data_IF_158247087814
#
_entry.id   IF_158247087814
#
_cell.length_a   1.000
_cell.length_b   1.000
_cell.length_c   1.000
_cell.angle_alpha   90.00
_cell.angle_beta   90.00
_cell.angle_gamma   90.00
#
_symmetry.space_group_name_H-M   'P 1'
#
loop_
_entity.id
_entity.type
_entity.pdbx_description
1 polymer ?
#
# COMPACT_ATOMS: atom_id res chain seq x y z
N UNK A 1 16.80 22.51 10.94
CA UNK A 1 17.90 21.36 10.25
C UNK A 1 16.84 20.67 9.26
N UNK A 2 17.10 20.50 8.27
CA UNK A 2 16.55 19.47 7.58
C UNK A 2 17.31 17.85 7.86
N UNK A 3 16.23 17.43 8.18
CA UNK A 3 16.52 15.72 8.86
C UNK A 3 16.42 15.02 7.70
N UNK A 4 15.53 14.90 7.07
CA UNK A 4 14.99 13.95 5.93
C UNK A 4 14.45 14.85 5.00
N UNK A 5 14.29 14.03 3.77
CA UNK A 5 13.01 14.14 2.74
C UNK A 5 12.32 12.70 2.79
N UNK A 6 11.13 12.84 2.78
CA UNK A 6 9.96 12.01 2.38
C UNK A 6 9.43 12.34 1.39
N UNK A 7 8.82 11.43 1.16
CA UNK A 7 7.48 11.29 -0.68
C UNK A 7 6.72 11.89 -0.13
N UNK A 8 5.51 12.85 -1.42
CA UNK A 8 4.57 13.06 -0.99
C UNK A 8 3.46 12.00 -0.36
N UNK A 9 4.00 10.75 -1.00
CA UNK A 9 2.72 9.67 -0.03
C UNK A 9 3.21 9.15 1.28
N UNK A 10 4.54 9.22 1.71
CA UNK A 10 5.01 9.02 2.83
C UNK A 10 3.98 10.24 3.61
N UNK A 11 3.85 11.53 3.28
CA UNK A 11 4.03 12.72 3.97
C UNK A 11 2.45 12.81 4.07
N UNK A 12 1.62 12.30 3.58
CA UNK A 12 -0.31 11.94 3.31
C UNK A 12 -0.52 11.67 4.10
N UNK A 13 0.04 10.07 4.07
CA UNK A 13 -0.22 8.93 4.92
C UNK A 13 0.01 8.86 6.60
N UNK A 14 1.28 9.45 6.70
CA UNK A 14 2.14 9.26 7.94
C UNK A 14 2.87 10.63 8.63
N UNK A 15 1.95 11.97 8.12
CA UNK A 15 2.68 12.92 8.47
C UNK A 15 1.97 13.80 9.49
N UNK A 16 0.56 13.07 10.21
CA UNK A 16 -0.16 13.90 11.00
C UNK A 16 0.52 14.03 12.09
N UNK A 17 0.08 15.22 12.49
CA UNK A 17 -0.07 15.55 14.09
C UNK A 17 0.00 14.78 14.88
N UNK A 18 1.14 14.31 16.23
CA UNK A 18 0.89 13.08 16.90
C UNK A 18 1.54 11.85 16.36
N UNK A 19 1.37 11.88 15.53
CA UNK A 19 1.84 10.36 15.09
C UNK A 19 3.27 10.18 14.88
N UNK A 20 3.92 9.00 15.13
CA UNK A 20 5.25 8.42 14.91
C UNK A 20 5.42 7.91 13.84
N UNK A 21 6.48 8.64 13.26
CA UNK A 21 7.09 8.31 11.56
C UNK A 21 7.09 6.60 11.61
N UNK A 22 6.80 6.19 10.55
CA UNK A 22 7.10 4.57 10.29
C UNK A 22 8.18 4.08 10.56
N UNK A 23 8.54 2.72 10.89
CA UNK A 23 10.16 2.09 10.45
C UNK A 23 11.05 2.84 9.70
N UNK A 24 12.48 2.82 10.00
CA UNK A 24 12.96 3.35 9.45
C UNK A 24 13.10 5.12 8.92
N UNK A 25 12.12 5.15 9.65
CA UNK A 25 12.89 6.95 9.32
C UNK A 25 12.71 7.54 10.39
N UNK A 26 13.00 7.25 12.00
CA UNK A 26 14.14 7.30 12.50
C UNK A 26 13.52 7.83 14.18
N UNK A 27 12.48 7.60 14.43
CA UNK A 27 12.20 7.26 15.52
C UNK A 27 11.85 8.61 16.34
N UNK A 28 11.12 9.47 15.26
CA UNK A 28 10.06 10.78 15.07
C UNK A 28 9.17 10.85 15.18
N UNK A 29 8.22 11.76 16.37
CA UNK A 29 6.81 12.11 16.19
C UNK A 29 6.65 13.38 15.75
N UNK A 30 5.55 13.53 14.81
CA UNK A 30 4.82 14.76 14.01
C UNK A 30 4.55 15.90 14.96
N UNK A 31 5.02 16.71 15.13
CA UNK A 31 4.34 17.95 16.27
C UNK A 31 3.64 19.25 15.40
N UNK A 32 4.20 19.08 14.07
CA UNK A 32 3.08 20.11 12.97
C UNK A 32 3.49 19.37 11.85
N UNK A 33 2.16 20.22 11.14
CA UNK A 33 2.63 19.77 9.44
C UNK A 33 1.93 20.71 8.95
N UNK A 34 2.68 21.04 7.68
CA UNK A 34 2.20 22.16 7.20
C UNK A 34 2.29 21.81 5.48
N UNK A 35 1.11 21.74 5.19
CA UNK A 35 0.09 21.43 3.87
C UNK A 35 0.57 22.41 2.71
N UNK A 36 1.02 23.39 3.07
CA UNK A 36 1.45 24.78 2.24
C UNK A 36 2.68 24.60 1.81
N UNK A 37 3.64 24.27 2.78
CA UNK A 37 5.35 24.15 2.77
C UNK A 37 5.50 22.96 2.21
N UNK A 38 4.50 21.35 2.59
CA UNK A 38 5.27 20.38 2.46
C UNK A 38 6.25 19.85 3.46
N UNK A 39 5.84 20.61 4.45
CA UNK A 39 7.07 20.39 5.38
C UNK A 39 6.43 19.49 6.92
N UNK A 40 7.21 18.75 8.00
CA UNK A 40 6.67 18.09 9.11
C UNK A 40 7.80 18.75 10.44
N UNK A 41 7.50 19.59 11.11
CA UNK A 41 8.17 19.39 12.78
C UNK A 41 7.97 18.20 13.06
N UNK A 42 9.53 17.51 13.17
CA UNK A 42 9.42 16.38 14.16
C UNK A 42 10.12 16.78 15.43
N UNK A 43 9.69 15.95 16.67
CA UNK A 43 10.51 15.52 17.67
C UNK A 43 11.04 14.15 18.05
N UNK A 44 12.15 14.01 18.54
CA UNK A 44 12.69 12.78 18.67
C UNK A 44 11.32 12.38 19.54
N UNK A 45 11.31 10.92 19.41
CA UNK A 45 10.57 9.99 20.14
C UNK A 45 11.19 8.67 20.65
N UNK A 46 11.15 8.89 22.16
CA UNK A 46 11.68 7.73 22.72
C UNK A 46 10.74 6.95 23.29
N UNK A 47 9.21 6.69 23.16
CA UNK A 47 8.39 5.59 23.65
C UNK A 47 7.72 4.80 22.99
N UNK A 48 8.95 4.53 21.99
CA UNK A 48 8.58 3.06 21.04
C UNK A 48 7.33 2.90 20.83
N UNK A 49 6.37 3.68 20.35
CA UNK A 49 5.15 3.80 20.01
C UNK A 49 4.79 4.16 18.32
N UNK A 50 4.17 3.19 18.11
CA UNK A 50 4.25 3.06 16.21
C UNK A 50 2.84 3.33 16.04
N UNK A 51 2.74 3.88 15.03
CA UNK A 51 1.31 4.51 14.18
C UNK A 51 1.42 3.57 13.27
N UNK A 52 0.01 2.97 12.75
CA UNK A 52 -0.56 2.43 11.07
C UNK A 52 -1.86 4.04 10.66
N UNK A 53 -1.61 4.39 9.56
CA UNK A 53 -2.63 5.18 9.38
C UNK A 53 -3.75 3.89 9.55
N UNK A 54 -5.12 4.63 9.86
CA UNK A 54 -6.43 4.09 9.65
C UNK A 54 -7.11 4.98 8.36
N UNK A 55 -7.33 3.65 7.37
CA UNK A 55 -7.93 4.32 6.15
C UNK A 55 -8.82 3.13 5.44
N UNK A 56 -9.29 4.14 4.49
CA UNK A 56 -10.55 3.44 3.76
C UNK A 56 -9.67 3.74 2.29
N UNK A 57 -9.66 2.37 1.81
CA UNK A 57 -9.73 2.51 -0.07
C UNK A 57 -10.27 1.64 -0.75
N UNK A 58 -11.04 2.40 -1.53
CA UNK A 58 -11.47 1.95 -2.75
C UNK A 58 -10.62 1.90 -4.53
N UNK A 59 -10.97 0.38 -4.69
CA UNK A 59 -9.90 0.02 -6.01
C UNK A 59 -10.49 0.02 -6.75
N UNK A 60 -10.47 0.14 -7.87
CA UNK A 60 -11.22 -0.01 -9.31
C UNK A 60 -10.03 -0.39 -10.24
N UNK A 61 -10.04 -1.70 -10.84
CA UNK A 61 -9.58 -2.22 -11.77
C UNK A 61 -9.37 -1.72 -12.98
N UNK A 62 -8.49 -1.71 -13.30
CA UNK A 62 -8.61 -0.34 -14.69
C UNK A 62 -8.08 -1.34 -16.02
N UNK A 63 -6.98 -2.09 -15.99
CA UNK A 63 -6.82 -3.12 -16.78
C UNK A 63 -5.99 -4.27 -16.17
N UNK A 64 -6.20 -5.87 -16.01
CA UNK A 64 -6.00 -6.26 -15.96
C UNK A 64 -4.69 -7.15 -17.29
N UNK A 65 -3.59 -7.09 -16.65
CA UNK A 65 -2.38 -7.47 -17.55
C UNK A 65 -1.96 -8.85 -17.96
N UNK A 66 -1.87 -9.55 -16.12
CA UNK A 66 -1.68 -10.73 -16.28
C UNK A 66 -2.06 -11.44 -14.95
N UNK A 67 -2.40 -12.97 -14.92
CA UNK A 67 -2.80 -13.42 -13.96
C UNK A 67 -2.01 -15.21 -13.84
N UNK A 68 -1.36 -15.08 -12.87
CA UNK A 68 -1.18 -16.93 -12.18
C UNK A 68 -1.48 -17.88 -11.41
N UNK A 69 -1.33 -19.02 -11.12
CA UNK A 69 -1.65 -19.62 -10.41
C UNK A 69 -0.58 -20.10 -9.31
N UNK A 70 -0.78 -20.23 -7.87
CA UNK A 70 -0.11 -20.12 -7.22
C UNK A 70 -0.14 -21.29 -6.35
N UNK A 71 -0.24 -22.63 -6.09
CA UNK A 71 -0.63 -23.62 -5.38
C UNK A 71 -1.98 -23.39 -5.18
N UNK A 72 -2.71 -23.22 -6.33
CA UNK A 72 -4.61 -23.50 -6.55
C UNK A 72 -4.66 -22.21 -5.95
N UNK A 73 -4.37 -20.99 -5.75
CA UNK A 73 -4.76 -19.58 -5.55
C UNK A 73 -4.46 -18.53 -6.73
N UNK A 74 -5.18 -17.52 -6.93
CA UNK A 74 -5.38 -16.73 -8.14
C UNK A 74 -4.42 -15.23 -8.21
N UNK A 75 -3.50 -15.58 -8.42
CA UNK A 75 -2.55 -13.88 -8.32
C UNK A 75 -2.77 -13.17 -9.57
N UNK A 76 -3.25 -11.60 -9.95
CA UNK A 76 -3.27 -11.17 -10.76
C UNK A 76 -2.42 -9.84 -10.43
N UNK A 77 -1.88 -9.52 -11.89
CA UNK A 77 -1.64 -8.10 -11.93
C UNK A 77 -2.00 -7.06 -12.98
N UNK A 78 -2.09 -6.07 -13.09
CA UNK A 78 -2.44 -4.87 -13.86
C UNK A 78 -2.41 -3.64 -13.15
N UNK A 79 -3.10 -2.67 -13.75
CA UNK A 79 -3.41 -1.22 -13.55
C UNK A 79 -4.62 -1.04 -12.72
N UNK A 80 -4.39 -0.11 -11.34
CA UNK A 80 -5.82 0.49 -10.98
C UNK A 80 -5.66 1.57 -10.46
N UNK A 81 -7.49 2.41 -10.62
CA UNK A 81 -7.36 3.43 -9.80
C UNK A 81 -7.80 2.91 -8.20
N UNK A 82 -7.30 3.89 -7.28
CA UNK A 82 -7.68 3.92 -5.69
C UNK A 82 -8.08 5.29 -5.25
N UNK A 83 -8.91 5.46 -5.14
CA UNK A 83 -9.39 6.15 -4.17
C UNK A 83 -9.05 5.59 -2.49
N UNK A 84 -8.42 7.05 -1.74
CA UNK A 84 -8.17 6.61 -0.31
C UNK A 84 -7.95 7.64 0.53
N UNK A 85 -8.89 7.24 1.90
CA UNK A 85 -9.20 8.32 2.54
C UNK A 85 -8.53 7.73 4.26
N UNK A 86 -7.96 9.23 4.40
CA UNK A 86 -7.21 8.63 5.74
C UNK A 86 -7.83 9.31 6.65
N UNK A 87 -8.60 8.87 7.60
CA UNK A 87 -9.44 9.09 8.49
C UNK A 87 -9.07 9.00 10.32
N UNK A 88 -7.97 8.53 10.33
CA UNK A 88 -6.98 8.45 11.92
C UNK A 88 -5.78 7.78 11.27
N UNK A 89 -5.59 7.69 12.49
CA UNK A 89 -4.18 6.31 12.70
C UNK A 89 -4.60 5.83 14.36
N UNK A 90 -3.45 5.19 14.25
CA UNK A 90 -3.70 3.86 15.41
C UNK A 90 -2.50 3.96 15.84
N UNK A 91 -1.78 4.21 17.39
CA UNK A 91 -1.44 4.14 17.88
C UNK A 91 -0.77 2.92 18.72
N UNK A 92 0.32 2.60 18.78
CA UNK A 92 0.52 0.98 19.65
C UNK A 92 1.60 1.33 20.62
N UNK A 93 1.49 0.98 21.64
CA UNK A 93 2.33 0.75 22.93
C UNK A 93 2.42 -0.34 23.42
N UNK A 94 3.70 -1.69 22.75
CA UNK A 94 3.29 -2.63 23.10
C UNK A 94 2.07 -3.54 22.53
N UNK A 95 1.87 -4.35 23.20
CA UNK A 95 1.00 -5.71 22.79
C UNK A 95 -0.74 -5.72 23.21
N UNK A 96 -0.43 -4.12 24.09
CA UNK A 96 -2.29 -3.63 24.89
C UNK A 96 -2.46 -2.51 24.15
N UNK A 97 -1.84 -1.61 24.41
CA UNK A 97 -2.35 -0.33 24.38
C UNK A 97 -2.47 0.19 22.81
N UNK A 98 -3.89 0.42 22.84
CA UNK A 98 -4.29 1.02 21.12
C UNK A 98 -5.11 2.39 21.30
N UNK A 99 -4.46 3.29 20.99
CA UNK A 99 -5.23 5.00 20.99
C UNK A 99 -5.32 5.10 19.12
N UNK A 100 -6.71 5.49 19.22
CA UNK A 100 -7.07 6.30 18.01
C UNK A 100 -7.76 6.85 17.28
N UNK A 101 -6.81 7.72 17.05
CA UNK A 101 -7.45 9.51 16.97
C UNK A 101 -7.29 9.37 15.53
N UNK A 102 -8.60 10.15 15.48
CA UNK A 102 -9.73 10.40 14.30
C UNK A 102 -9.02 11.71 13.82
N UNK A 103 -8.37 11.86 12.12
CA UNK A 103 -8.17 13.17 11.73
C UNK A 103 -9.59 13.74 11.58
N UNK A 104 -9.70 15.00 11.63
CA UNK A 104 -10.82 15.81 11.12
C UNK A 104 -9.24 17.15 10.42
N UNK A 105 -9.61 17.45 9.11
CA UNK A 105 -10.54 16.84 8.34
C UNK A 105 -9.71 15.17 7.68
N UNK A 106 -10.52 14.58 7.13
CA UNK A 106 -10.43 13.49 6.66
C UNK A 106 -9.36 13.78 5.09
N UNK A 107 -8.18 12.72 5.42
CA UNK A 107 -7.67 13.26 3.79
C UNK A 107 -8.16 12.47 2.99
N UNK A 108 -8.33 12.68 1.62
CA UNK A 108 -8.43 11.81 0.72
C UNK A 108 -8.41 12.65 -0.52
N UNK A 109 -7.31 10.87 -0.85
CA UNK A 109 -6.34 11.52 -2.17
C UNK A 109 -6.54 10.14 -3.06
N UNK A 110 -6.35 10.51 -4.41
CA UNK A 110 -6.96 9.41 -5.91
C UNK A 110 -6.10 9.35 -6.29
N UNK A 111 -4.80 8.10 -6.98
CA UNK A 111 -4.41 8.19 -7.73
C UNK A 111 -4.44 7.04 -8.61
N UNK A 112 -3.32 6.50 -10.26
CA UNK A 112 -3.71 5.11 -10.72
C UNK A 112 -2.21 4.77 -10.24
N UNK A 113 -1.84 3.32 -10.27
CA UNK A 113 -0.91 2.88 -10.09
C UNK A 113 -1.09 1.48 -10.53
N UNK A 114 0.35 0.80 -11.00
CA UNK A 114 0.15 -0.74 -11.12
C UNK A 114 -0.11 -1.31 -9.30
N UNK A 115 -0.40 -2.49 -9.79
CA UNK A 115 -0.62 -3.13 -8.49
C UNK A 115 -0.56 -4.96 -8.99
N UNK A 116 -0.17 -5.26 -7.91
CA UNK A 116 -0.79 -7.04 -8.34
C UNK A 116 -2.03 -7.16 -6.65
N UNK A 117 -3.00 -7.99 -7.30
CA UNK A 117 -3.76 -8.22 -6.19
C UNK A 117 -3.46 -10.13 -5.86
N UNK A 118 -4.03 -10.23 -4.82
CA UNK A 118 -4.83 -12.11 -4.20
C UNK A 118 -5.53 -12.12 -4.15
N UNK A 119 -6.44 -12.94 -4.71
CA UNK A 119 -7.51 -13.75 -4.59
C UNK A 119 -7.59 -14.13 -3.23
N UNK A 120 -8.23 -13.58 -2.40
CA UNK A 120 -8.20 -14.20 -0.89
C UNK A 120 -8.86 -15.59 -0.67
N UNK A 121 -8.24 -16.66 0.19
CA UNK A 121 -8.81 -18.07 0.13
C UNK A 121 -9.75 -18.09 1.23
N UNK A 122 -10.02 -16.61 2.40
CA UNK A 122 -11.59 -16.78 3.21
C UNK A 122 -11.71 -15.33 3.23
N UNK A 123 -13.12 -15.28 3.49
CA UNK A 123 -12.70 -14.21 3.49
C UNK A 123 -12.82 -13.49 4.79
N UNK A 124 -12.51 -12.14 4.82
CA UNK A 124 -11.39 -11.81 5.99
C UNK A 124 -12.91 -10.45 6.57
N UNK A 125 -12.53 -9.85 7.92
CA UNK A 125 -13.32 -9.03 8.67
C UNK A 125 -13.58 -7.86 8.01
N UNK A 126 -14.17 -6.76 8.43
CA UNK A 126 -14.05 -5.23 7.45
C UNK A 126 -13.23 -4.98 8.36
N UNK A 127 -11.72 -5.31 9.37
CA UNK A 127 -10.87 -4.93 9.73
C UNK A 127 -9.32 -4.87 8.63
N UNK A 128 -9.92 -5.30 7.26
CA UNK A 128 -9.27 -5.89 6.39
C UNK A 128 -7.88 -5.02 6.01
N UNK A 129 -8.63 -3.68 5.86
CA UNK A 129 -7.58 -2.70 5.78
C UNK A 129 -5.90 -2.49 6.73
N UNK A 130 -5.95 -3.40 7.61
CA UNK A 130 -4.47 -3.04 7.97
C UNK A 130 -4.21 -4.78 7.79
N UNK A 131 -4.37 -5.36 6.89
CA UNK A 131 -3.75 -7.00 6.75
C UNK A 131 -2.59 -6.13 5.30
N UNK A 132 -1.93 -7.52 5.03
CA UNK A 132 -0.85 -7.43 3.66
C UNK A 132 0.40 -6.99 4.23
N UNK A 133 0.71 -6.24 5.39
CA UNK A 133 1.74 -5.32 6.06
C UNK A 133 2.92 -6.45 6.40
N UNK A 134 2.69 -7.68 6.65
CA UNK A 134 3.96 -8.51 6.32
C UNK A 134 4.64 -8.88 5.34
N UNK A 135 3.59 -8.80 4.06
CA UNK A 135 4.21 -8.66 2.21
C UNK A 135 5.29 -7.29 2.38
N UNK A 136 4.52 -6.32 3.02
CA UNK A 136 5.29 -4.87 2.58
C UNK A 136 6.19 -4.92 3.46
N UNK A 137 6.27 -5.25 4.53
CA UNK A 137 7.60 -5.43 5.01
C UNK A 137 8.76 -6.65 4.56
N UNK A 138 8.44 -7.38 4.44
CA UNK A 138 9.69 -8.41 3.22
C UNK A 138 9.91 -7.65 2.40
N UNK A 139 9.54 -6.67 1.76
CA UNK A 139 10.11 -6.16 0.44
C UNK A 139 11.30 -5.58 1.03
N UNK A 140 11.71 -4.50 1.55
CA UNK A 140 12.68 -3.90 2.18
C UNK A 140 13.66 -4.89 2.21
N UNK A 141 13.83 -6.24 2.66
CA UNK A 141 15.02 -7.28 2.92
C UNK A 141 14.72 -7.81 1.33
N UNK A 142 14.35 -7.23 0.59
CA UNK A 142 14.79 -8.01 -0.75
C UNK A 142 15.24 -7.39 -1.83
N UNK A 143 14.80 -5.76 -1.62
CA UNK A 143 14.76 -4.85 -2.56
C UNK A 143 15.26 -3.40 -1.82
N UNK A 144 15.71 -2.85 -2.92
CA UNK A 144 15.95 -1.34 -2.09
C UNK A 144 14.89 -0.51 -2.24
N UNK A 145 13.43 -0.68 -1.52
CA UNK A 145 12.38 0.07 -0.79
C UNK A 145 12.33 0.65 -0.14
N UNK A 146 11.40 1.20 0.42
CA UNK A 146 10.93 1.53 1.78
C UNK A 146 9.34 1.15 1.99
N UNK A 147 8.96 1.31 3.60
CA UNK A 147 7.92 0.55 4.04
C UNK A 147 6.78 1.40 3.46
N UNK A 148 7.07 2.32 3.05
CA UNK A 148 5.28 3.01 2.20
C UNK A 148 6.02 3.51 0.81
N UNK A 149 6.38 2.20 0.00
CA UNK A 149 6.50 2.44 -1.51
C UNK A 149 5.49 1.49 -1.93
N UNK A 150 4.42 0.69 -0.86
CA UNK A 150 3.66 0.18 -1.20
C UNK A 150 2.05 -0.06 -0.27
N UNK A 151 1.23 -0.05 -0.90
CA UNK A 151 -0.27 0.37 -0.26
C UNK A 151 -1.14 -1.50 -0.44
N UNK A 152 -1.08 -1.22 1.09
CA UNK A 152 -2.08 -3.21 1.30
C UNK A 152 -3.40 -2.46 1.07
N UNK A 153 -4.69 -2.74 0.44
CA UNK A 153 -5.72 -2.70 0.38
C UNK A 153 -6.64 -3.94 0.13
N UNK A 154 -7.62 -4.26 1.19
CA UNK A 154 -8.86 -5.21 0.63
C UNK A 154 -9.53 -4.75 0.49
N UNK A 155 -10.24 -5.75 -0.85
CA UNK A 155 -11.51 -5.23 -1.31
C UNK A 155 -12.39 -6.61 -0.63
N UNK A 156 -13.54 -6.40 0.25
CA UNK A 156 -14.46 -7.63 0.68
C UNK A 156 -15.64 -7.75 -0.56
N UNK A 157 -15.97 -7.06 -1.56
CA UNK A 157 -16.72 -7.45 -2.45
C UNK A 157 -16.27 -8.50 -2.99
N UNK A 158 -15.40 -8.48 -3.65
CA UNK A 158 -14.05 -9.86 -4.22
C UNK A 158 -13.39 -10.54 -4.06
N UNK A 159 -13.34 -9.83 -2.16
CA UNK A 159 -12.38 -11.44 -1.68
C UNK A 159 -10.59 -10.56 -1.77
N UNK A 160 -10.21 -9.62 -1.98
CA UNK A 160 -9.22 -9.59 -2.98
C UNK A 160 -8.65 -8.77 -1.96
N UNK A 161 -7.14 -8.63 -1.75
CA UNK A 161 -5.98 -8.41 -1.41
C UNK A 161 -5.07 -7.66 -1.78
N UNK A 162 -5.29 -6.26 -2.62
CA UNK A 162 -4.28 -5.34 -3.52
C UNK A 162 -3.29 -5.16 -2.81
N UNK A 163 -2.38 -4.98 -3.50
CA UNK A 163 -0.52 -4.44 -3.29
C UNK A 163 -0.24 -3.01 -4.56
N UNK A 164 -0.38 -2.06 -4.11
CA UNK A 164 -0.43 -1.10 -4.90
C UNK A 164 0.30 -0.40 -5.19
N UNK A 165 1.49 0.07 -5.69
CA UNK A 165 2.53 1.32 -5.94
C UNK A 165 1.51 2.55 -5.58
N UNK A 166 3.07 2.93 -4.37
CA UNK A 166 2.36 4.23 -3.40
C UNK A 166 2.27 5.26 -4.18
N UNK A 167 2.98 5.78 -4.87
CA UNK A 167 3.37 6.75 -6.28
C UNK A 167 2.56 6.49 -7.22
N UNK A 168 1.78 7.68 -8.22
CA UNK A 168 1.30 7.66 -9.45
C UNK A 168 1.91 7.45 -10.11
N UNK A 169 1.11 6.81 -11.29
CA UNK A 169 2.27 5.78 -12.03
C UNK A 169 2.78 4.51 -11.52
N UNK A 170 3.66 4.75 -10.54
CA UNK A 170 3.72 3.44 -9.80
C UNK A 170 5.26 3.33 -10.03
N UNK A 171 6.09 2.66 -9.01
CA UNK A 171 7.43 2.30 -8.56
C UNK A 171 7.84 1.60 -9.06
N UNK A 172 7.50 0.81 -9.59
CA UNK A 172 7.99 -0.46 -10.63
C UNK A 172 7.58 -1.82 -9.10
N UNK A 173 7.20 -1.60 -8.09
CA UNK A 173 7.47 -2.40 -6.44
C UNK A 173 6.31 -3.80 -7.02
N UNK A 174 4.85 -3.13 -7.29
CA UNK A 174 3.71 -4.22 -7.81
C UNK A 174 3.90 -5.15 -8.51
N UNK A 175 4.78 -4.89 -9.61
CA UNK A 175 5.06 -5.61 -11.24
C UNK A 175 6.24 -6.33 -10.40
N UNK A 176 7.60 -6.02 -9.82
CA UNK A 176 8.35 -6.55 -9.25
C UNK A 176 8.29 -7.77 -8.44
N UNK A 177 7.30 -7.47 -7.38
CA UNK A 177 6.63 -8.38 -6.37
C UNK A 177 5.86 -9.55 -6.80
N UNK A 178 5.06 -9.28 -8.40
CA UNK A 178 4.52 -10.22 -8.57
C UNK A 178 5.18 -11.12 -9.34
N UNK A 179 6.04 -11.10 -9.94
CA UNK A 179 7.23 -11.89 -10.82
C UNK A 179 8.10 -12.51 -9.23
N UNK A 180 8.19 -12.10 -8.14
CA UNK A 180 8.92 -12.95 -7.51
C UNK A 180 7.78 -13.28 -6.27
N UNK A 181 6.70 -13.39 -6.79
CA UNK A 181 5.74 -13.20 -5.36
C UNK A 181 5.95 -14.89 -4.43
N UNK A 182 6.39 -15.87 -5.13
CA UNK A 182 6.86 -17.63 -5.02
C UNK A 182 7.70 -17.52 -3.51
N UNK A 183 8.79 -16.46 -3.91
CA UNK A 183 9.59 -16.04 -2.57
C UNK A 183 9.08 -15.21 -1.26
N UNK A 184 8.02 -13.95 -2.00
CA UNK A 184 8.11 -13.16 -1.06
C UNK A 184 7.17 -13.94 0.22
N UNK A 185 6.30 -14.67 -0.86
CA UNK A 185 5.41 -15.14 0.63
C UNK A 185 5.56 -16.05 1.20
N UNK A 186 6.54 -16.81 1.22
CA UNK A 186 7.45 -17.91 2.70
C UNK A 186 7.88 -16.49 3.05
N UNK A 187 8.71 -15.80 2.93
CA UNK A 187 9.11 -14.23 4.09
C UNK A 187 8.75 -13.88 4.64
N UNK A 188 7.14 -13.33 3.98
CA UNK A 188 6.21 -12.81 4.62
C UNK A 188 5.48 -13.55 5.95
N UNK A 189 5.17 -15.09 5.54
CA UNK A 189 4.61 -15.31 6.74
C UNK A 189 5.78 -15.91 7.69
N UNK A 190 6.97 -15.83 7.59
CA UNK A 190 8.18 -15.96 8.48
C UNK A 190 8.26 -15.05 9.34
N UNK A 191 7.87 -13.65 8.57
CA UNK A 191 7.78 -12.32 9.33
C UNK A 191 6.60 -12.26 9.98
N UNK A 192 5.54 -12.56 10.13
CA UNK A 192 4.33 -12.65 10.50
C UNK A 192 3.88 -13.75 12.12
N UNK A 193 5.28 -14.52 11.59
CA UNK A 193 5.20 -15.24 12.88
C UNK A 193 6.02 -14.98 13.97
N UNK A 194 7.20 -14.52 13.47
CA UNK A 194 8.54 -13.53 14.18
C UNK A 194 7.93 -12.69 14.73
N UNK A 195 6.84 -11.56 14.53
CA UNK A 195 6.09 -10.73 14.66
C UNK A 195 5.17 -10.94 15.84
N UNK A 196 4.72 -12.02 15.72
CA UNK A 196 3.52 -12.71 16.74
C UNK A 196 4.43 -13.40 18.14
N UNK A 197 5.32 -14.19 17.69
CA UNK A 197 5.98 -14.95 18.78
C UNK A 197 6.81 -13.04 20.03
N UNK A 198 7.36 -12.49 18.88
CA UNK A 198 8.01 -11.19 19.61
C UNK A 198 7.56 -10.09 20.42
N UNK A 199 5.99 -10.42 20.20
CA UNK A 199 5.46 -9.53 20.21
C UNK A 199 5.81 -8.07 19.84
N UNK A 200 6.33 -8.03 18.30
CA UNK A 200 6.91 -6.93 17.72
C UNK A 200 5.55 -6.36 17.12
N UNK A 201 6.45 -5.06 16.36
CA UNK A 201 5.61 -4.18 15.95
C UNK A 201 3.99 -4.32 15.10
N UNK A 202 4.60 -5.39 14.70
CA UNK A 202 3.22 -5.68 13.72
C UNK A 202 2.71 -7.03 14.49
N UNK A 203 2.64 -7.20 15.96
CA UNK A 203 1.66 -8.23 16.66
C UNK A 203 0.52 -8.31 16.04
N UNK A 204 -0.22 -6.64 16.22
CA UNK A 204 -1.99 -6.45 16.20
C UNK A 204 -2.53 -7.26 14.99
N UNK A 205 -1.22 -7.27 13.78
CA UNK A 205 -1.79 -7.64 12.52
C UNK A 205 -1.32 -8.74 12.28
N UNK A 206 -0.10 -9.16 12.27
CA UNK A 206 0.47 -10.30 12.37
C UNK A 206 -0.58 -12.05 12.43
N UNK A 207 -1.26 -11.83 13.38
CA UNK A 207 -2.22 -13.21 13.28
C UNK A 207 -3.14 -12.91 11.49
N UNK A 208 -3.76 -12.25 11.44
CA UNK A 208 -4.69 -12.17 10.79
C UNK A 208 -3.74 -12.62 9.36
N UNK A 209 -2.30 -12.09 9.36
CA UNK A 209 -1.31 -12.27 8.13
C UNK A 209 -1.00 -13.95 7.83
N UNK A 210 -1.35 -14.23 9.30
CA UNK A 210 -0.84 -15.33 9.27
C UNK A 210 -1.55 -16.85 8.94
N UNK A 211 -3.16 -16.44 9.16
CA UNK A 211 -4.09 -17.32 8.60
C UNK A 211 -4.07 -17.25 7.63
N UNK A 212 -4.56 -15.80 6.63
CA UNK A 212 -4.22 -15.91 5.08
C UNK A 212 -3.27 -16.72 4.59
N UNK A 213 -1.73 -15.97 4.72
CA UNK A 213 -0.52 -17.08 4.25
C UNK A 213 -0.65 -18.42 4.74
N UNK A 214 -1.03 -19.01 5.45
CA UNK A 214 -0.95 -20.26 5.86
C UNK A 214 -1.17 -21.16 5.19
N UNK A 215 -2.37 -20.57 4.81
CA UNK A 215 -3.59 -21.35 3.90
C UNK A 215 -3.29 -20.90 1.87
N UNK A 216 -2.91 -20.01 1.60
CA UNK A 216 -2.07 -19.82 0.86
C UNK A 216 -0.56 -20.73 0.39
N UNK A 217 0.24 -20.75 1.40
CA UNK A 217 1.26 -21.35 1.35
C UNK A 217 0.96 -23.24 1.66
N UNK A 218 -0.36 -23.81 1.85
CA UNK A 218 -0.70 -24.88 2.15
C UNK A 218 -0.29 -25.24 3.71
N UNK A 219 0.53 -24.82 4.50
CA UNK A 219 0.65 -25.42 5.50
C UNK A 219 -0.62 -25.62 6.35
N UNK A 220 -1.88 -24.90 6.01
CA UNK A 220 -2.85 -25.03 6.36
C UNK A 220 -4.54 -25.35 5.38
N UNK A 221 -5.62 -25.90 5.95
CA UNK A 221 -6.87 -25.73 4.79
C UNK A 221 -7.43 -24.95 5.26
N UNK A 222 -7.99 -24.09 4.32
CA UNK A 222 -9.09 -23.15 4.50
C UNK A 222 -10.38 -23.81 5.10
N UNK A 223 -11.00 -23.44 6.45
CA UNK A 223 -12.14 -23.85 6.51
C UNK A 223 -13.12 -24.20 5.67
N UNK A 224 -13.72 -25.42 5.48
CA UNK A 224 -14.90 -25.78 4.95
C UNK A 224 -16.20 -24.67 5.16
N UNK A 225 -16.42 -23.77 4.95
CA UNK A 225 -17.63 -22.88 4.67
C UNK A 225 -18.21 -23.87 4.30
N UNK A 226 -19.18 -24.92 5.24
CA UNK A 226 -20.62 -25.83 5.15
C UNK A 226 -21.15 -24.62 4.84
N UNK A 227 -21.64 -24.28 2.96
CA UNK A 227 -22.68 -23.69 2.96
C UNK A 227 -23.94 -24.47 3.38
N UNK A 228 -24.22 -24.49 4.57
CA UNK A 228 -25.91 -24.95 5.22
C UNK A 228 -26.75 -24.29 3.96
N UNK A 229 -27.00 -25.56 3.09
CA UNK A 229 -28.26 -24.66 1.87
C UNK A 229 -28.96 -24.22 3.01
N UNK A 230 -29.35 -23.15 2.49
CA UNK A 230 -30.71 -22.29 3.07
C UNK A 230 -31.85 -22.79 2.06
N UNK A 231 -32.50 -24.10 2.59
CA UNK A 231 -33.30 -24.73 1.76
C UNK A 231 -34.93 -23.52 1.67
N UNK A 232 -34.91 -22.86 0.83
CA UNK A 232 -35.92 -21.69 0.78
C UNK A 232 -37.16 -22.49 0.97
N UNK A 233 -37.79 -22.00 1.92
CA UNK A 233 -39.25 -22.63 2.57
C UNK A 233 -39.97 -21.98 1.80
N UNK A 234 -40.20 -22.66 0.52
CA UNK A 234 -41.32 -22.63 0.04
C UNK A 234 -42.48 -22.84 0.80
N UNK A 235 -43.71 -21.79 1.01
CA UNK A 235 -45.01 -21.36 1.62
C UNK A 235 -45.83 -22.42 1.15
N UNK A 236 -46.17 -23.65 1.29
CA UNK A 236 -47.44 -24.39 1.04
C UNK A 236 -48.62 -23.32 0.05
N UNK A 237 -48.53 -23.98 -1.31
CA UNK A 237 -49.83 -23.62 -1.78
C UNK A 237 -50.98 -24.00 -0.65
N UNK A 238 -51.87 -22.95 -1.40
CA UNK A 238 -53.23 -22.94 -0.23
C UNK A 238 -53.87 -22.19 -1.88
N UNK A 239 -54.27 -23.17 -2.75
CA UNK A 239 -55.09 -22.67 -3.70
C UNK A 239 -57.07 -23.01 -2.77
N UNK A 240 -57.49 -21.88 -2.91
CA UNK A 240 -58.85 -21.78 -2.90
C UNK A 240 -59.32 -20.16 -2.62
N UNK A 241 -59.95 -19.58 -3.96
CA UNK A 241 -60.86 -18.77 -4.06
C UNK A 241 -61.74 -17.46 -3.38
N UNK A 242 -61.54 -16.53 -4.13
CA UNK A 242 -62.54 -15.68 -4.49
C UNK A 242 -62.97 -14.28 -3.10
N UNK A 243 -63.01 -13.25 -4.04
CA UNK A 243 -63.66 -12.04 -3.85
C UNK A 243 -63.85 -11.21 -2.93
N UNK A 244 -63.79 -10.16 -3.33
CA UNK A 244 -64.19 -8.96 -2.90
C UNK A 244 -63.51 -7.78 -1.92
N UNK A 245 -62.63 -7.00 -2.28
CA UNK A 245 -63.27 -5.61 -1.64
C UNK A 245 -61.96 -4.92 -2.43
N UNK A 246 -62.33 -3.81 -3.41
CA UNK A 246 -61.69 -2.20 -3.12
C UNK A 246 -61.71 -1.44 -2.17
N UNK A 247 -60.54 -0.90 -1.69
CA UNK A 247 -60.72 0.41 -1.61
C UNK A 247 -59.31 1.20 -1.21
N UNK A 248 -58.14 1.70 -1.80
CA UNK A 248 -57.76 3.17 -1.75
C UNK A 248 -56.66 3.24 -0.72
N UNK A 249 -55.43 3.61 -0.90
CA UNK A 249 -54.70 4.34 -0.93
C UNK A 249 -53.74 4.94 -1.71
N UNK A 250 -53.82 5.62 -2.42
CA UNK A 250 -52.70 6.35 -3.63
C UNK A 250 -51.76 7.31 -2.28
N UNK A 251 -50.56 6.83 -3.03
CA UNK A 251 -48.98 7.73 -2.41
C UNK A 251 -48.50 8.03 -3.55
N UNK A 252 -48.64 9.82 -3.02
CA UNK A 252 -48.36 10.51 -4.27
C UNK A 252 -47.07 10.42 -5.03
N UNK A 253 -46.78 10.13 -6.57
CA UNK A 253 -45.73 10.28 -7.45
C UNK A 253 -45.10 11.79 -7.61
N UNK A 254 -44.14 12.28 -7.36
CA UNK A 254 -43.52 13.56 -7.11
C UNK A 254 -43.71 14.58 -8.66
N UNK A 255 -44.30 15.77 -9.25
CA UNK A 255 -44.88 16.06 -10.43
C UNK A 255 -43.21 16.47 -10.81
N UNK A 256 -42.93 16.10 -12.08
CA UNK A 256 -41.78 17.21 -12.92
C UNK A 256 -42.14 18.24 -13.36
N UNK A 257 -41.84 18.93 -12.74
CA UNK A 257 -42.54 20.43 -13.24
C UNK A 257 -41.44 20.94 -14.78
N UNK A 258 -41.91 20.71 -15.49
CA UNK A 258 -41.51 21.25 -16.53
C UNK A 258 -41.58 23.11 -16.46
N UNK A 259 -40.19 23.28 -16.72
CA UNK A 259 -40.08 24.63 -16.88
C UNK A 259 -39.70 25.03 -18.14
N UNK A 260 -40.79 25.96 -18.64
CA UNK A 260 -41.13 26.54 -19.80
C UNK A 260 -40.09 27.71 -20.03
N UNK A 261 -39.11 27.01 -21.02
CA UNK A 261 -38.21 28.09 -21.29
C UNK A 261 -38.26 28.81 -22.32
N UNK A 262 -38.58 30.33 -22.53
CA UNK A 262 -39.04 30.92 -23.49
C UNK A 262 -37.39 31.16 -24.72
N UNK A 263 -37.90 31.28 -25.77
CA UNK A 263 -37.25 31.56 -26.99
C UNK A 263 -36.46 32.90 -26.46
N UNK A 264 -34.80 32.80 -26.28
CA UNK A 264 -34.20 33.84 -26.25
C UNK A 264 -32.80 33.58 -27.82
N UNK A 265 -33.00 34.85 -28.80
CA UNK A 265 -31.88 33.84 -30.02
C UNK A 265 -30.48 33.71 -30.01
N UNK A 266 -29.61 33.04 -30.78
CA UNK A 266 -28.81 32.45 -30.98
C UNK A 266 -27.73 33.06 -31.68
N UNK A 267 -26.94 33.94 -30.92
CA UNK A 267 -25.81 34.71 -31.02
C UNK A 267 -24.37 33.52 -31.10
N UNK A 268 -23.80 33.25 -32.25
CA UNK A 268 -22.43 32.72 -32.12
C UNK A 268 -21.66 33.73 -32.22
N UNK A 269 -20.65 33.59 -31.51
CA UNK A 269 -19.04 34.60 -31.83
C UNK A 269 -18.21 33.89 -33.26
N UNK A 270 -18.44 34.59 -34.22
CA UNK A 270 -17.79 34.80 -35.60
C UNK A 270 -15.91 34.15 -35.38
N UNK A 271 -15.53 33.57 -35.77
CA UNK A 271 -13.90 33.68 -35.41
C UNK A 271 -13.32 34.43 -36.50
N UNK A 272 -12.80 35.51 -36.35
CA UNK A 272 -11.79 36.25 -37.34
C UNK A 272 -10.97 35.03 -38.13
N UNK A 273 -11.04 34.93 -39.31
CA UNK A 273 -10.31 35.04 -40.59
C UNK A 273 -9.16 35.78 -40.64
N UNK A 274 -8.07 35.45 -40.48
CA UNK A 274 -6.91 35.99 -41.14
C UNK A 274 -6.12 34.71 -41.70
N UNK A 275 -6.46 34.99 -43.41
CA UNK A 275 -5.32 34.33 -44.06
C UNK A 275 -3.85 35.55 -44.32
N UNK A 276 -2.90 34.22 -44.80
CA UNK A 276 -2.21 33.60 -45.41
C UNK A 276 -1.14 33.46 -45.48
N UNK A 277 -0.02 32.68 -46.01
CA UNK A 277 0.34 31.65 -46.18
C UNK A 277 2.34 31.97 -46.30
N UNK A 278 2.83 30.84 -46.14
CA UNK A 278 4.28 30.04 -46.37
C UNK A 278 4.39 28.67 -46.52
N UNK A 279 4.33 28.21 -47.60
CA UNK A 279 4.57 26.46 -48.00
C UNK A 279 6.15 26.26 -47.92
N UNK A 280 6.17 25.23 -46.91
CA UNK A 280 7.70 24.04 -46.55
C UNK A 280 7.13 23.16 -46.55
N UNK A 281 7.12 22.34 -47.80
CA UNK A 281 8.00 20.98 -48.29
C UNK A 281 8.97 20.19 -46.93
N UNK A 282 8.75 19.11 -46.45
CA UNK A 282 9.77 18.05 -46.53
C UNK A 282 9.44 16.87 -45.47
N UNK A 283 8.98 15.84 -45.91
CA UNK A 283 10.09 14.81 -46.17
C UNK A 283 9.82 14.11 -44.51
N UNK A 284 9.28 13.16 -44.51
CA UNK A 284 9.30 11.86 -43.59
C UNK A 284 10.50 11.11 -43.55
N UNK A 285 11.61 11.14 -42.61
CA UNK A 285 12.67 9.90 -41.84
C UNK A 285 12.53 9.74 -41.02
N UNK A 286 12.37 8.48 -40.51
CA UNK A 286 13.47 7.58 -40.25
C UNK A 286 13.72 7.91 -38.91
N UNK A 287 13.24 6.62 -38.12
CA UNK A 287 14.09 6.08 -36.67
C UNK A 287 15.53 5.77 -37.41
N UNK A 288 16.20 5.74 -36.04
CA UNK A 288 17.90 5.85 -36.26
C UNK A 288 18.86 6.77 -36.13
N UNK A 289 18.72 7.02 -35.17
CA UNK A 289 20.35 8.46 -34.55
C UNK A 289 20.23 8.66 -33.25
N UNK A 290 19.31 8.29 -32.74
CA UNK A 290 19.37 8.82 -30.94
C UNK A 290 19.97 7.88 -30.18
N UNK A 291 20.67 7.01 -30.59
CA UNK A 291 21.00 6.16 -29.48
C UNK A 291 22.52 6.23 -29.00
N UNK A 292 23.05 7.23 -30.33
CA UNK A 292 24.53 7.68 -29.87
C UNK A 292 25.22 8.36 -29.25
N UNK A 293 23.94 9.59 -29.36
CA UNK A 293 24.35 10.81 -27.98
C UNK A 293 24.42 10.51 -26.73
N UNK A 294 23.28 9.42 -26.19
CA UNK A 294 23.52 9.26 -24.86
C UNK A 294 24.17 8.45 -24.29
N UNK A 295 25.00 7.44 -25.26
CA UNK A 295 26.14 6.48 -24.81
C UNK A 295 27.59 7.45 -24.55
N UNK A 296 27.73 9.05 -24.94
CA UNK A 296 28.57 9.94 -24.66
C UNK A 296 28.71 10.71 -23.55
N UNK A 297 27.50 10.57 -22.99
CA UNK A 297 27.26 11.70 -21.86
C UNK A 297 27.60 10.84 -20.75
N UNK A 298 27.37 9.49 -20.54
CA UNK A 298 27.28 8.31 -19.30
C UNK A 298 29.14 8.46 -19.00
N UNK A 299 30.10 8.36 -20.73
CA UNK A 299 31.11 8.21 -20.51
C UNK A 299 32.04 9.21 -19.78
N UNK A 300 31.51 10.37 -19.91
CA UNK A 300 32.21 11.54 -19.25
C UNK A 300 31.47 11.48 -17.93
N UNK A 301 30.85 10.84 -17.72
CA UNK A 301 30.41 11.27 -16.26
C UNK A 301 31.40 9.97 -15.36
N UNK A 302 32.05 8.82 -15.92
CA UNK A 302 32.41 7.50 -15.28
C UNK A 302 33.93 8.31 -15.34
N UNK A 303 34.42 9.26 -16.12
CA UNK A 303 35.62 9.80 -15.93
C UNK A 303 36.12 10.58 -14.60
N UNK A 304 35.03 11.10 -14.26
CA UNK A 304 35.45 12.06 -12.82
C UNK A 304 35.35 11.38 -11.49
N UNK A 305 34.68 10.21 -11.21
CA UNK A 305 35.14 9.39 -10.48
C UNK A 305 36.56 8.99 -9.63
N UNK A 306 36.89 9.27 -8.56
CA UNK A 306 37.73 8.86 -8.00
C UNK A 306 38.39 7.26 -8.07
N UNK A 307 39.81 7.01 -8.83
CA UNK A 307 40.24 5.35 -8.70
C UNK A 307 39.72 4.98 -7.20
N UNK A 308 39.69 3.91 -7.22
CA UNK A 308 38.83 2.96 -6.01
C UNK A 308 40.95 2.77 -5.11
N UNK A 309 41.10 3.25 -4.32
CA UNK A 309 41.99 3.20 -2.74
C UNK A 309 42.13 1.27 -3.59
N UNK A 310 43.32 1.32 -3.55
CA UNK A 310 44.29 -0.05 -3.50
C UNK A 310 43.82 -0.68 -2.50
N UNK A 311 43.37 -1.92 -2.21
CA UNK A 311 42.89 -2.74 -1.28
C UNK A 311 43.92 -2.64 -0.14
N UNK A 312 44.18 -1.96 1.34
CA UNK A 312 44.94 -2.22 2.47
C UNK A 312 44.80 -3.66 2.53
N UNK A 313 46.10 -4.18 3.05
CA UNK A 313 46.28 -5.21 3.63
C UNK A 313 45.40 -5.80 4.23
N UNK A 314 44.96 -7.34 4.24
CA UNK A 314 43.89 -8.22 5.24
C UNK A 314 44.81 -8.05 6.21
N UNK A 315 43.91 -7.91 7.18
CA UNK A 315 44.62 -8.26 8.86
C UNK A 315 44.90 -9.57 9.30
N UNK A 316 46.33 -10.03 9.04
CA UNK A 316 46.30 -11.07 9.92
C UNK A 316 45.55 -11.85 11.34
N UNK A 317 45.47 -13.09 11.08
CA UNK A 317 44.68 -13.30 12.46
C UNK A 317 46.31 -13.48 13.25
N UNK A 318 45.58 -13.00 14.28
CA UNK A 318 46.34 -12.90 16.00
C UNK A 318 46.66 -13.75 16.51
N UNK A 319 47.87 -14.67 16.36
CA UNK A 319 48.01 -16.15 17.49
C UNK A 319 48.33 -15.97 18.54
N UNK A 320 47.48 -16.14 19.10
CA UNK A 320 47.05 -16.17 20.92
C UNK A 320 48.84 -16.13 21.86
N UNK A 321 48.98 -15.57 22.30
CA UNK A 321 50.44 -15.60 22.88
C UNK A 321 50.08 -16.76 24.59
N UNK A 322 50.97 -17.53 24.26
CA UNK A 322 50.89 -18.43 25.42
C UNK A 322 50.86 -18.32 26.89
N UNK A 323 51.74 -17.03 27.12
CA UNK A 323 52.17 -16.65 27.93
C UNK A 323 52.05 -15.49 29.09
N UNK A 324 50.41 -15.64 29.29
CA UNK A 324 49.71 -14.85 30.41
C UNK A 324 48.55 -15.89 31.29
N UNK A 325 49.39 -17.16 31.47
CA UNK A 325 48.52 -17.73 32.26
C UNK A 325 48.29 -17.15 33.91
N UNK A 326 47.96 -17.17 34.77
CA UNK A 326 47.30 -16.91 36.21
C UNK A 326 48.08 -15.59 37.01
N UNK A 327 47.00 -15.36 37.35
CA UNK A 327 47.21 -14.74 38.94
C UNK A 327 45.86 -14.65 40.04
N UNK A 328 45.17 -15.65 40.39
CA UNK A 328 44.00 -15.59 41.31
C UNK A 328 43.39 -14.39 42.28
N UNK A 329 42.54 -13.73 41.41
CA UNK A 329 42.43 -12.62 43.32
C UNK A 329 42.01 -12.85 44.29
N UNK A 330 41.93 -12.54 45.69
CA UNK A 330 41.91 -13.60 46.76
C UNK A 330 40.32 -13.48 47.40
N UNK A 331 39.36 -13.89 48.26
CA UNK A 331 38.22 -13.45 48.67
C UNK A 331 38.06 -12.29 49.83
N UNK A 332 37.10 -12.07 49.45
CA UNK A 332 36.39 -10.74 50.62
C UNK A 332 35.62 -11.61 51.55
N UNK A 333 35.84 -11.03 53.07
CA UNK A 333 35.60 -11.97 54.10
C UNK A 333 34.68 -10.33 54.42
N UNK A 334 33.36 -11.58 54.50
CA UNK A 334 32.11 -10.98 55.41
C UNK A 334 31.66 -11.50 56.91
N UNK A 335 31.25 -10.83 57.91
CA UNK A 335 30.78 -10.79 59.23
C UNK A 335 29.11 -11.82 58.19
#
# INVERSE_FOLDING_TARGET
MLLTSIDPSGFDRWGFPGASLPVGLGGYRVIDRDDESGTLTLLPDESERLTFPLRQCVVHLRAERDQQLIRGHTIGAGRVLIEEEVYGYREFQGPQERFEPVLIPVLATGWTAPAFWIDLPIPLADNGQLMGWSIVVALPLQVLCTFTDMVPAYDPEVGRLYFIDAQPGGNGLADWTYEHIERILPLAYDIALDQQRQHGWLYQTAPIDIDWLSILLGISTAPTVTAEAAVPSQPPFQDEDERDAFDILAVSRPEEQAETWDDVPTQRPTPAVEQSPVAGHFKTASDDDDTAAAEADIAALLAILPEPDDPADEPQPLTPDPAKALTPTPPKPSP
#
